data_IF_378377894298
#
_entry.id   IF_378377894298
#
_cell.length_a   1.000
_cell.length_b   1.000
_cell.length_c   1.000
_cell.angle_alpha   90.00
_cell.angle_beta   90.00
_cell.angle_gamma   90.00
#
_symmetry.space_group_name_H-M   'P 1'
#
loop_
_entity.id
_entity.type
_entity.pdbx_description
1 polymer ?
#
# COMPACT_ATOMS: atom_id res chain seq x y z
N UNK A 1 -7.84 9.60 -28.31
CA UNK A 1 -7.36 10.83 -28.02
C UNK A 1 -6.99 10.82 -26.15
N UNK A 2 -8.20 10.53 -25.50
CA UNK A 2 -7.61 10.16 -24.02
C UNK A 2 -6.71 9.51 -23.19
N UNK A 3 -7.32 8.15 -24.22
CA UNK A 3 -6.20 6.97 -24.17
C UNK A 3 -4.72 7.19 -24.62
N UNK A 4 -4.15 8.03 -25.54
CA UNK A 4 -2.86 8.09 -25.97
C UNK A 4 -2.43 9.24 -24.97
N UNK A 5 -3.13 10.48 -24.70
CA UNK A 5 -2.65 10.85 -23.24
C UNK A 5 -2.18 10.51 -22.11
N UNK A 6 -2.87 9.29 -22.02
CA UNK A 6 -2.87 8.96 -20.50
C UNK A 6 -1.56 7.88 -20.38
N UNK A 7 -1.39 7.35 -21.94
CA UNK A 7 0.12 6.86 -22.22
C UNK A 7 1.09 7.43 -22.15
N UNK A 8 0.99 8.54 -22.99
CA UNK A 8 2.33 9.90 -22.95
C UNK A 8 2.66 10.04 -21.92
N UNK A 9 1.84 10.33 -20.82
CA UNK A 9 2.08 10.80 -19.69
C UNK A 9 3.07 10.15 -18.73
N UNK A 10 2.32 8.72 -18.55
CA UNK A 10 2.68 7.89 -18.05
C UNK A 10 4.20 7.07 -18.62
N UNK A 11 4.37 7.68 -19.65
CA UNK A 11 5.94 7.64 -20.42
C UNK A 11 6.60 8.50 -19.93
N UNK A 12 6.34 9.60 -19.84
CA UNK A 12 7.01 11.12 -19.43
C UNK A 12 7.67 11.02 -17.90
N UNK A 13 6.14 10.40 -17.16
CA UNK A 13 6.59 9.91 -15.64
C UNK A 13 7.64 8.75 -15.58
N UNK A 14 7.60 7.87 -16.06
CA UNK A 14 8.44 6.99 -16.12
C UNK A 14 10.15 7.07 -16.66
N UNK A 15 9.87 7.86 -17.37
CA UNK A 15 11.43 8.48 -17.94
C UNK A 15 11.49 9.50 -16.92
N UNK A 16 11.28 10.49 -16.07
CA UNK A 16 11.46 11.17 -14.93
C UNK A 16 12.13 10.19 -13.58
N UNK A 17 11.37 8.84 -13.53
CA UNK A 17 11.65 7.71 -12.30
C UNK A 17 13.09 7.43 -13.03
N UNK A 18 13.23 7.10 -13.96
CA UNK A 18 14.39 6.19 -14.73
C UNK A 18 15.45 7.45 -14.35
N UNK A 19 15.78 8.42 -14.94
CA UNK A 19 16.29 9.57 -14.58
C UNK A 19 16.77 9.40 -13.15
N UNK A 20 15.97 9.66 -12.73
CA UNK A 20 15.80 10.08 -10.61
C UNK A 20 16.61 8.77 -10.14
N UNK A 21 16.33 7.86 -11.10
CA UNK A 21 16.92 6.03 -10.19
C UNK A 21 18.44 6.35 -10.66
N UNK A 22 19.37 6.64 -12.01
CA UNK A 22 20.28 6.81 -12.45
C UNK A 22 21.08 7.93 -11.78
N UNK A 23 20.67 8.80 -10.67
CA UNK A 23 21.24 9.37 -10.75
C UNK A 23 21.40 10.98 -11.64
N UNK A 24 20.95 10.63 -12.91
CA UNK A 24 20.79 11.79 -13.71
C UNK A 24 19.67 13.23 -13.19
N UNK A 25 19.93 13.52 -12.02
CA UNK A 25 19.53 15.20 -11.56
C UNK A 25 19.20 15.75 -12.36
N UNK A 26 19.42 16.25 -13.10
CA UNK A 26 19.78 17.50 -14.16
C UNK A 26 18.20 17.03 -15.14
N UNK A 27 18.84 16.22 -15.76
CA UNK A 27 17.43 15.44 -16.58
C UNK A 27 15.94 15.64 -15.77
N UNK A 28 15.75 15.11 -14.75
CA UNK A 28 14.40 15.24 -13.51
C UNK A 28 13.87 16.53 -13.27
N UNK A 29 14.97 17.68 -13.51
CA UNK A 29 14.98 19.21 -13.38
C UNK A 29 14.42 19.71 -14.39
N UNK A 30 15.16 19.01 -15.53
CA UNK A 30 14.71 19.84 -17.17
C UNK A 30 13.12 19.53 -17.54
N UNK A 31 12.89 18.41 -16.23
CA UNK A 31 11.55 18.16 -17.29
C UNK A 31 10.20 19.16 -16.04
N UNK A 32 10.63 20.18 -15.04
CA UNK A 32 10.15 21.57 -14.87
C UNK A 32 9.40 22.10 -16.05
N UNK A 33 8.49 23.04 -16.02
CA UNK A 33 8.20 23.97 -16.64
C UNK A 33 9.52 25.51 -16.00
N UNK A 34 9.74 26.44 -16.59
CA UNK A 34 10.21 27.36 -15.79
C UNK A 34 9.51 28.29 -14.79
N UNK A 35 8.56 28.22 -14.61
CA UNK A 35 7.47 28.67 -13.65
C UNK A 35 7.04 27.67 -12.67
N UNK A 36 7.23 26.34 -13.22
CA UNK A 36 6.49 25.50 -12.20
C UNK A 36 6.86 25.62 -10.75
N UNK A 37 5.76 25.12 -9.85
CA UNK A 37 5.61 25.00 -8.49
C UNK A 37 5.64 23.21 -7.65
N UNK A 38 6.53 23.28 -6.84
CA UNK A 38 7.04 22.42 -6.39
C UNK A 38 6.18 22.42 -4.20
N UNK A 39 5.42 21.77 -4.20
CA UNK A 39 4.76 21.50 -2.70
C UNK A 39 5.24 20.36 -2.00
N UNK A 40 6.12 20.47 -0.72
CA UNK A 40 6.82 19.13 -0.73
C UNK A 40 6.37 19.34 0.86
N UNK A 41 5.25 18.72 1.33
CA UNK A 41 4.93 18.14 2.57
C UNK A 41 6.35 17.61 3.94
N UNK A 42 7.03 17.73 4.81
CA UNK A 42 6.43 18.62 5.54
C UNK A 42 7.82 19.92 5.31
N UNK A 43 8.27 20.00 4.16
CA UNK A 43 9.20 20.65 3.69
C UNK A 43 9.10 22.37 2.78
N UNK A 44 7.80 22.36 2.47
CA UNK A 44 7.62 23.71 2.60
C UNK A 44 7.41 23.83 0.74
N UNK A 45 7.25 25.08 0.16
CA UNK A 45 6.91 25.65 -1.62
C UNK A 45 8.21 26.09 -1.92
N UNK A 46 8.56 25.60 -3.27
CA UNK A 46 9.60 26.44 -3.87
C UNK A 46 8.95 26.50 -5.26
N UNK A 47 9.28 27.53 -5.77
CA UNK A 47 8.75 28.02 -7.15
C UNK A 47 9.42 28.64 -7.40
N UNK A 48 9.48 28.38 -9.25
CA UNK A 48 10.35 28.60 -10.29
C UNK A 48 10.90 27.44 -10.15
N UNK A 49 11.74 26.68 -11.59
CA UNK A 49 12.67 25.38 -11.92
C UNK A 49 14.45 25.53 -10.81
N UNK A 50 14.44 27.15 -10.95
CA UNK A 50 15.90 27.20 -10.08
C UNK A 50 15.81 26.78 -8.37
N UNK A 51 14.55 26.98 -7.75
CA UNK A 51 14.55 26.50 -6.11
C UNK A 51 13.89 24.99 -6.19
N UNK A 52 13.39 24.71 -7.47
CA UNK A 52 13.16 23.36 -7.78
C UNK A 52 14.50 22.48 -7.31
N UNK A 53 15.62 23.27 -8.65
CA UNK A 53 16.75 22.31 -8.77
C UNK A 53 17.55 22.27 -7.43
N UNK A 54 17.49 23.35 -6.95
CA UNK A 54 18.30 23.53 -5.63
C UNK A 54 17.78 22.52 -5.13
N UNK A 55 16.50 22.40 -4.43
CA UNK A 55 15.71 21.24 -3.66
C UNK A 55 16.35 19.61 -4.18
N UNK A 56 16.03 19.51 -5.31
CA UNK A 56 16.64 18.15 -6.00
C UNK A 56 18.13 18.17 -5.92
N UNK A 57 19.16 18.78 -5.91
CA UNK A 57 20.70 18.67 -6.43
C UNK A 57 20.55 18.69 -4.54
N UNK A 58 20.21 19.05 -3.49
CA UNK A 58 20.18 18.60 -2.13
C UNK A 58 19.88 17.23 -2.16
N UNK A 59 18.70 16.95 -2.15
CA UNK A 59 17.79 15.61 -1.91
C UNK A 59 18.82 14.62 -2.43
N UNK A 60 19.53 15.23 -3.30
CA UNK A 60 20.73 13.52 -4.29
C UNK A 60 21.77 13.20 -3.61
N UNK A 61 22.10 14.42 -2.75
CA UNK A 61 23.61 13.90 -1.68
C UNK A 61 23.19 12.93 -0.87
N UNK A 62 21.56 12.54 -0.47
CA UNK A 62 21.58 11.59 0.39
C UNK A 62 21.71 10.39 -0.32
N UNK A 63 21.46 10.05 -1.36
CA UNK A 63 21.60 8.56 -2.33
C UNK A 63 20.51 7.98 -2.49
N UNK A 64 19.49 8.61 -2.91
CA UNK A 64 18.06 8.51 -3.43
C UNK A 64 18.29 7.49 -4.27
N UNK A 65 17.53 6.08 -4.59
CA UNK A 65 17.54 6.09 -5.31
C UNK A 65 15.83 4.67 -5.51
N UNK A 66 16.15 3.57 -6.73
CA UNK A 66 14.94 2.42 -6.28
C UNK A 66 13.07 3.27 -5.84
N UNK A 67 13.28 4.41 -6.81
CA UNK A 67 11.75 5.10 -6.83
C UNK A 67 11.25 4.37 -7.86
N UNK A 68 9.43 4.15 -7.13
CA UNK A 68 8.49 3.33 -7.27
C UNK A 68 7.52 4.33 -7.36
N UNK A 69 6.81 4.10 -8.50
CA UNK A 69 5.31 4.68 -8.09
C UNK A 69 4.42 3.49 -8.10
N UNK A 70 3.50 3.78 -7.44
CA UNK A 70 2.05 2.87 -7.21
C UNK A 70 1.01 3.28 -7.45
N UNK A 71 0.00 2.27 -7.63
CA UNK A 71 -1.55 2.85 -7.65
C UNK A 71 -1.49 4.52 -8.26
N UNK A 72 -0.84 4.46 -9.31
CA UNK A 72 -0.84 5.45 -10.50
C UNK A 72 -2.17 5.67 -10.97
N UNK A 73 -2.70 7.00 -10.69
CA UNK A 73 -4.04 7.32 -11.23
C UNK A 73 -3.40 8.38 -12.69
N UNK A 74 -4.10 8.30 -13.46
CA UNK A 74 -4.28 9.43 -14.58
C UNK A 74 -5.55 10.16 -14.95
N UNK A 75 -5.51 11.19 -14.37
CA UNK A 75 -7.01 12.59 -14.93
C UNK A 75 -6.44 13.08 -15.95
N UNK A 76 -6.89 12.71 -16.92
CA UNK A 76 -6.66 14.04 -18.55
C UNK A 76 -7.69 15.12 -18.04
N UNK A 77 -6.90 16.31 -18.31
CA UNK A 77 -8.08 17.82 -18.37
C UNK A 77 -8.16 17.82 -19.48
N UNK A 78 -7.28 18.10 -20.42
CA UNK A 78 -7.70 18.52 -21.67
C UNK A 78 -6.81 17.97 -22.92
N UNK A 79 -6.65 18.34 -24.11
CA UNK A 79 -5.39 17.99 -24.91
C UNK A 79 -3.91 18.22 -24.72
N UNK A 80 -3.55 18.61 -23.77
CA UNK A 80 -2.51 19.48 -23.35
C UNK A 80 -1.87 19.46 -21.75
N UNK A 81 -2.86 18.59 -21.18
CA UNK A 81 -3.13 18.44 -19.40
C UNK A 81 -3.56 17.61 -18.80
N UNK A 82 -2.41 17.12 -18.07
CA UNK A 82 -3.45 15.99 -17.67
C UNK A 82 -2.74 15.88 -15.65
N UNK A 83 -3.30 15.57 -14.30
CA UNK A 83 -3.10 14.94 -13.24
C UNK A 83 -2.67 13.38 -13.42
N UNK A 84 -1.69 13.38 -13.01
CA UNK A 84 -1.17 12.18 -12.28
C UNK A 84 -1.23 12.39 -10.62
N UNK A 85 -1.50 10.74 -9.82
CA UNK A 85 -1.31 10.97 -8.75
C UNK A 85 -0.96 9.18 -8.43
N UNK A 86 -0.16 9.27 -6.85
CA UNK A 86 0.49 8.04 -6.96
C UNK A 86 0.83 7.75 -5.57
N UNK A 87 1.01 6.71 -5.28
CA UNK A 87 2.19 6.68 -3.56
C UNK A 87 3.33 6.36 -4.33
N UNK A 88 4.31 6.62 -3.62
CA UNK A 88 5.73 6.43 -4.05
C UNK A 88 6.67 5.87 -2.93
N UNK A 89 7.97 5.14 -3.16
CA UNK A 89 8.65 4.46 -2.58
C UNK A 89 9.64 4.22 -3.45
N UNK A 90 10.70 4.82 -2.28
CA UNK A 90 12.29 4.68 -2.98
C UNK A 90 13.32 4.02 -1.53
N UNK A 91 14.54 4.12 -1.59
CA UNK A 91 15.60 3.11 -0.53
C UNK A 91 15.52 3.72 1.04
N UNK A 92 15.09 5.05 0.90
CA UNK A 92 15.57 6.17 1.87
C UNK A 92 13.90 6.67 2.63
N UNK A 93 12.88 7.18 1.55
CA UNK A 93 11.64 7.61 2.12
C UNK A 93 10.71 6.88 1.22
N UNK A 94 9.11 7.63 2.40
CA UNK A 94 7.94 6.92 0.92
C UNK A 94 7.08 7.81 1.00
N UNK A 95 6.12 8.09 0.69
CA UNK A 95 5.03 9.03 0.47
C UNK A 95 3.88 8.68 -0.55
N UNK A 96 3.17 10.05 -0.83
CA UNK A 96 2.01 10.24 -1.83
C UNK A 96 2.37 11.43 -2.66
N UNK A 97 2.17 11.43 -4.02
CA UNK A 97 1.63 12.54 -4.90
C UNK A 97 0.40 12.86 -5.25
N UNK A 98 0.06 14.40 -4.52
CA UNK A 98 -1.36 14.48 -4.78
C UNK A 98 -1.72 14.84 -6.06
N UNK A 99 -0.76 15.47 -6.54
CA UNK A 99 -0.73 16.04 -7.91
C UNK A 99 0.68 16.27 -8.78
N UNK A 100 0.32 15.67 -9.90
CA UNK A 100 1.49 16.16 -10.55
C UNK A 100 1.25 16.68 -11.86
N UNK A 101 1.02 17.98 -11.81
CA UNK A 101 0.09 18.60 -13.33
C UNK A 101 1.27 18.42 -14.71
N UNK A 102 1.09 17.70 -15.62
CA UNK A 102 1.97 17.26 -17.01
C UNK A 102 1.11 18.13 -17.80
N UNK A 103 2.27 18.84 -18.38
CA UNK A 103 1.37 20.08 -19.67
C UNK A 103 2.47 19.43 -20.44
N UNK A 104 2.03 19.56 -21.86
CA UNK A 104 2.19 19.33 -23.27
C UNK A 104 2.78 20.51 -23.58
N UNK A 105 3.90 20.89 -23.93
CA UNK A 105 4.49 22.25 -24.40
C UNK A 105 4.51 21.89 -26.03
N UNK A 106 5.20 22.74 -26.80
CA UNK A 106 4.74 23.30 -28.57
C UNK A 106 5.73 22.19 -29.09
N UNK A 107 7.09 22.19 -28.06
CA UNK A 107 8.30 20.84 -28.80
C UNK A 107 7.70 19.74 -28.50
N UNK A 108 6.71 19.45 -28.25
CA UNK A 108 6.06 17.94 -28.31
C UNK A 108 6.08 16.98 -26.87
N UNK A 109 6.85 17.43 -26.28
CA UNK A 109 6.84 16.90 -24.63
C UNK A 109 6.08 17.59 -23.77
N UNK A 110 5.78 16.18 -22.55
CA UNK A 110 5.35 16.38 -21.19
C UNK A 110 6.33 17.16 -20.33
N UNK A 111 5.77 18.31 -19.97
CA UNK A 111 6.49 19.10 -18.28
C UNK A 111 5.99 18.90 -17.09
N UNK A 112 6.51 19.06 -16.14
CA UNK A 112 5.51 19.52 -14.93
C UNK A 112 5.44 21.11 -14.46
N UNK A 113 4.11 21.17 -14.60
CA UNK A 113 3.97 22.25 -14.06
C UNK A 113 3.86 22.82 -11.99
N UNK A 114 2.92 21.82 -11.97
CA UNK A 114 2.75 21.63 -10.49
C UNK A 114 3.34 20.24 -10.32
N UNK A 115 3.72 20.31 -9.07
CA UNK A 115 4.43 18.94 -8.30
C UNK A 115 4.10 19.23 -7.00
N UNK A 116 3.21 18.24 -6.86
CA UNK A 116 2.82 18.24 -4.91
C UNK A 116 2.55 17.11 -4.25
N UNK A 117 3.42 16.74 -3.19
CA UNK A 117 4.05 15.45 -2.75
C UNK A 117 3.94 15.49 -1.16
N UNK A 118 3.72 14.43 -0.59
CA UNK A 118 4.40 14.36 0.52
C UNK A 118 5.17 13.11 0.93
N UNK A 119 5.82 13.81 1.99
CA UNK A 119 7.42 12.70 2.80
C UNK A 119 6.55 12.17 3.85
N UNK A 120 5.80 11.11 3.65
CA UNK A 120 5.47 10.10 4.93
C UNK A 120 6.56 9.54 6.19
N UNK A 121 7.56 9.28 5.12
CA UNK A 121 8.17 8.32 6.23
C UNK A 121 9.49 8.10 5.46
N UNK A 122 10.48 8.06 6.31
CA UNK A 122 11.91 8.40 6.01
C UNK A 122 12.39 6.74 6.58
N UNK A 123 12.91 5.76 5.62
CA UNK A 123 13.18 4.35 5.90
C UNK A 123 14.64 4.35 6.56
N UNK A 124 14.78 3.79 7.52
CA UNK A 124 16.23 3.63 7.81
C UNK A 124 17.36 2.47 7.19
N UNK A 125 16.88 1.26 6.35
CA UNK A 125 17.31 0.80 5.87
C UNK A 125 16.90 0.81 4.14
N UNK A 126 17.82 0.18 3.59
CA UNK A 126 17.32 -0.20 1.82
C UNK A 126 16.22 -1.11 1.78
N UNK A 127 15.14 -1.11 1.05
CA UNK A 127 14.26 -1.75 0.82
C UNK A 127 14.44 -3.57 0.22
N UNK A 128 15.72 -3.51 -0.51
CA UNK A 128 16.59 -4.50 -0.59
C UNK A 128 17.43 -5.56 0.37
N UNK A 129 17.43 -4.94 1.23
CA UNK A 129 17.61 -5.85 2.42
C UNK A 129 16.67 -6.67 2.56
N UNK A 130 15.58 -6.59 2.90
CA UNK A 130 14.34 -7.33 3.38
C UNK A 130 14.27 -9.19 2.64
N UNK A 131 15.42 -9.97 3.21
CA UNK A 131 15.69 -11.09 3.03
C UNK A 131 14.34 -11.99 3.26
N UNK A 132 13.90 -11.88 3.83
CA UNK A 132 12.55 -12.89 3.87
C UNK A 132 11.34 -11.86 4.17
N UNK A 133 10.22 -12.57 3.95
CA UNK A 133 8.53 -12.05 3.48
C UNK A 133 7.71 -12.92 3.57
N UNK A 134 6.81 -12.70 4.51
CA UNK A 134 6.18 -13.58 4.85
C UNK A 134 4.51 -12.84 4.71
N UNK A 135 3.51 -13.93 3.80
CA UNK A 135 2.06 -13.50 3.80
C UNK A 135 1.21 -13.47 4.98
N UNK A 136 0.84 -12.48 5.47
CA UNK A 136 -0.04 -12.38 6.64
C UNK A 136 -1.70 -12.55 6.05
N UNK A 137 -2.32 -13.55 6.38
CA UNK A 137 -3.86 -13.57 5.72
C UNK A 137 -4.80 -12.96 7.13
N UNK A 138 -5.33 -12.19 7.56
CA UNK A 138 -6.03 -11.34 8.60
C UNK A 138 -7.19 -11.49 8.74
N UNK A 139 -7.93 -12.29 9.61
CA UNK A 139 -9.41 -12.89 9.73
C UNK A 139 -9.95 -13.29 8.48
N UNK A 140 -9.45 -14.01 7.88
CA UNK A 140 -10.28 -14.11 6.40
C UNK A 140 -11.28 -15.49 6.88
N UNK A 141 -12.54 -15.04 7.31
CA UNK A 141 -13.11 -15.93 8.18
C UNK A 141 -15.14 -15.89 7.46
N UNK A 142 -15.16 -17.25 7.88
CA UNK A 142 -16.78 -17.14 7.15
C UNK A 142 -17.43 -16.44 7.74
N UNK A 143 -17.78 -15.95 8.65
CA UNK A 143 -18.86 -14.65 9.26
C UNK A 143 -18.51 -13.34 8.49
N UNK A 144 -17.38 -13.28 7.96
CA UNK A 144 -17.46 -12.03 6.61
C UNK A 144 -17.85 -12.07 5.19
N UNK A 145 -18.24 -13.20 4.72
CA UNK A 145 -18.44 -13.82 3.73
C UNK A 145 -20.12 -13.48 4.11
N UNK A 146 -20.67 -14.20 2.40
CA UNK A 146 -21.86 -13.81 2.06
C UNK A 146 -22.94 -15.14 3.28
N UNK A 147 -23.63 -14.94 3.70
CA UNK A 147 -24.30 -15.40 4.69
C UNK A 147 -23.64 -16.11 5.72
N UNK A 148 -22.92 -15.03 6.38
CA UNK A 148 -22.09 -15.28 7.38
C UNK A 148 -22.71 -14.06 8.88
N UNK A 149 -22.18 -14.06 9.43
CA UNK A 149 -23.09 -13.16 10.04
C UNK A 149 -22.17 -11.79 10.80
N UNK A 150 -21.89 -11.53 9.35
CA UNK A 150 -21.35 -10.02 9.73
C UNK A 150 -20.29 -10.09 8.15
N UNK A 151 -21.46 -9.75 6.83
CA UNK A 151 -21.08 -9.81 6.00
C UNK A 151 -20.12 -8.28 5.35
N UNK A 152 -18.71 -8.68 4.70
CA UNK A 152 -18.21 -7.49 4.66
C UNK A 152 -18.84 -7.22 2.78
N UNK A 153 -18.51 -5.63 2.48
CA UNK A 153 -18.45 -5.86 1.40
C UNK A 153 -17.35 -6.07 0.51
N UNK A 154 -17.15 -6.66 -0.65
CA UNK A 154 -16.55 -6.75 -1.76
C UNK A 154 -15.57 -7.91 -1.02
N UNK A 155 -15.85 -8.60 -0.22
CA UNK A 155 -15.11 -9.89 0.82
C UNK A 155 -14.62 -11.01 -0.17
N UNK A 156 -15.55 -11.21 -0.93
CA UNK A 156 -15.19 -12.01 -1.93
C UNK A 156 -13.88 -11.82 -3.04
N UNK A 157 -14.24 -10.22 -3.35
CA UNK A 157 -13.32 -9.90 -4.05
C UNK A 157 -11.47 -10.08 -3.33
N UNK A 158 -11.53 -9.14 -2.31
CA UNK A 158 -10.34 -9.35 -1.74
C UNK A 158 -10.29 -10.42 -1.45
N UNK A 159 -10.55 -11.55 -1.00
CA UNK A 159 -10.39 -12.79 -0.74
C UNK A 159 -9.87 -13.67 -1.98
N UNK A 160 -10.56 -13.39 -3.37
CA UNK A 160 -9.64 -13.60 -4.60
C UNK A 160 -7.91 -13.57 -4.85
N UNK A 161 -8.05 -12.22 -4.43
CA UNK A 161 -7.02 -11.58 -4.63
C UNK A 161 -5.59 -12.21 -3.76
N UNK A 162 -5.82 -12.17 -2.49
CA UNK A 162 -5.68 -13.01 -1.30
C UNK A 162 -5.16 -14.50 -1.60
N UNK A 163 -5.72 -15.13 -2.62
CA UNK A 163 -5.96 -16.74 -2.89
C UNK A 163 -4.53 -16.45 -3.98
N UNK A 164 -4.65 -15.62 -4.77
CA UNK A 164 -3.58 -15.79 -5.72
C UNK A 164 -2.44 -15.41 -5.46
N UNK A 165 -2.33 -14.73 -3.89
CA UNK A 165 -0.76 -13.99 -3.19
C UNK A 165 -0.41 -15.37 -2.26
N UNK A 166 -1.62 -15.95 -2.34
CA UNK A 166 -1.44 -17.10 -0.89
C UNK A 166 -0.63 -18.56 -2.15
N UNK A 167 -1.29 -18.23 -3.75
CA UNK A 167 -0.94 -19.74 -4.57
C UNK A 167 0.51 -19.09 -4.79
N UNK A 168 1.18 -18.03 -4.63
CA UNK A 168 2.51 -17.69 -5.19
C UNK A 168 3.41 -17.60 -3.86
N UNK A 169 3.23 -17.54 -2.77
CA UNK A 169 3.20 -17.58 -1.73
C UNK A 169 3.83 -19.15 -1.45
N UNK A 170 3.06 -20.12 -1.60
CA UNK A 170 2.97 -21.51 -1.40
C UNK A 170 3.86 -22.24 -3.00
N UNK A 171 3.77 -21.59 -4.08
CA UNK A 171 4.61 -21.88 -4.86
C UNK A 171 5.94 -21.73 -5.21
N UNK A 172 6.66 -20.90 -4.12
CA UNK A 172 7.80 -20.00 -3.96
C UNK A 172 8.37 -21.09 -2.27
N UNK A 173 7.54 -21.46 -1.92
CA UNK A 173 7.86 -22.06 -0.19
C UNK A 173 7.98 -20.84 0.54
N UNK A 174 7.77 -19.80 0.09
CA UNK A 174 8.05 -18.34 0.91
C UNK A 174 6.92 -18.57 2.14
N UNK A 175 7.30 -18.23 3.37
CA UNK A 175 6.49 -18.08 4.54
C UNK A 175 4.51 -17.79 4.41
N UNK A 176 3.58 -18.01 5.24
CA UNK A 176 2.16 -17.78 5.18
C UNK A 176 2.12 -18.02 6.55
N UNK A 177 1.29 -16.86 6.94
CA UNK A 177 0.52 -17.15 8.27
C UNK A 177 -0.88 -16.66 8.59
N UNK A 178 -1.48 -17.29 9.10
CA UNK A 178 -3.03 -17.44 9.20
C UNK A 178 -3.56 -16.78 10.60
N UNK A 179 -4.46 -15.37 10.54
CA UNK A 179 -4.41 -14.84 11.82
C UNK A 179 -5.85 -15.48 11.67
N UNK A 180 -6.40 -15.78 12.85
CA UNK A 180 -7.84 -16.16 13.01
C UNK A 180 -8.44 -15.66 14.55
N UNK A 181 -9.44 -14.83 14.28
CA UNK A 181 -9.84 -13.75 15.62
C UNK A 181 -10.70 -14.57 15.94
N UNK A 182 -11.09 -15.02 17.23
CA UNK A 182 -12.18 -16.01 17.92
C UNK A 182 -12.04 -14.68 19.13
N UNK A 183 -14.01 -14.36 19.25
CA UNK A 183 -14.52 -13.60 20.53
C UNK A 183 -14.52 -15.15 21.53
N UNK A 184 -14.17 -14.63 22.84
CA UNK A 184 -13.57 -15.13 24.37
C UNK A 184 -15.26 -14.48 24.77
N UNK A 185 -16.04 -13.72 24.17
CA UNK A 185 -17.20 -13.39 24.92
C UNK A 185 -18.55 -14.37 24.09
N UNK A 186 -18.97 -15.25 24.71
CA UNK A 186 -20.27 -16.05 24.07
C UNK A 186 -21.32 -14.75 23.14
N UNK A 187 -21.59 -13.50 23.49
CA UNK A 187 -22.34 -13.25 23.18
C UNK A 187 -22.18 -12.23 21.59
N UNK A 188 -20.92 -12.41 21.41
CA UNK A 188 -20.06 -11.69 20.30
C UNK A 188 -20.96 -12.00 18.69
N UNK A 189 -21.72 -11.35 18.30
CA UNK A 189 -22.24 -11.13 16.72
C UNK A 189 -21.67 -11.91 15.94
N UNK A 190 -20.18 -12.30 16.09
CA UNK A 190 -19.65 -12.83 15.14
C UNK A 190 -18.28 -13.32 15.24
N UNK A 191 -17.75 -14.25 14.88
CA UNK A 191 -16.76 -15.24 15.12
C UNK A 191 -16.60 -15.44 16.78
N UNK A 192 -17.92 -16.02 16.91
CA UNK A 192 -18.11 -17.31 17.93
C UNK A 192 -16.99 -18.70 18.14
N UNK A 193 -16.41 -18.94 19.08
CA UNK A 193 -15.98 -20.10 19.85
C UNK A 193 -17.02 -21.27 18.95
N UNK A 194 -16.64 -22.20 18.33
CA UNK A 194 -17.55 -23.37 18.34
C UNK A 194 -17.91 -23.29 17.11
N UNK A 195 -18.18 -21.94 16.20
CA UNK A 195 -19.09 -22.05 14.95
C UNK A 195 -18.56 -22.18 13.72
N UNK A 196 -19.15 -22.85 12.39
CA UNK A 196 -18.60 -22.81 11.19
C UNK A 196 -18.40 -20.74 10.59
N UNK A 197 -18.73 -19.95 11.37
CA UNK A 197 -18.39 -18.68 11.07
C UNK A 197 -17.12 -17.97 11.60
N UNK A 198 -16.82 -18.76 12.06
CA UNK A 198 -15.29 -18.47 12.96
C UNK A 198 -14.17 -19.25 12.28
N UNK A 199 -14.49 -20.53 11.41
CA UNK A 199 -13.58 -20.94 10.48
C UNK A 199 -12.93 -19.98 9.70
N UNK A 200 -11.63 -20.54 8.90
CA UNK A 200 -11.02 -19.71 8.18
C UNK A 200 -11.80 -20.07 6.81
N UNK A 201 -12.20 -19.61 5.61
CA UNK A 201 -13.01 -19.46 4.63
C UNK A 201 -11.93 -20.61 3.83
N UNK A 202 -12.78 -21.48 3.25
CA UNK A 202 -12.12 -22.75 2.30
C UNK A 202 -11.39 -22.71 1.40
N UNK A 203 -11.74 -20.95 0.70
CA UNK A 203 -10.19 -20.46 -0.38
C UNK A 203 -9.18 -20.45 -0.24
N UNK A 204 -9.36 -20.16 1.19
CA UNK A 204 -7.71 -19.59 1.69
C UNK A 204 -7.35 -20.10 2.97
N UNK A 205 -7.62 -21.44 3.11
CA UNK A 205 -7.26 -22.37 4.02
C UNK A 205 -5.76 -22.73 3.87
N UNK A 206 -5.71 -22.72 5.35
CA UNK A 206 -4.41 -23.04 5.84
C UNK A 206 -4.24 -24.82 5.78
N UNK A 207 -2.50 -24.42 5.04
CA UNK A 207 -1.55 -25.98 5.33
C UNK A 207 -1.56 -26.36 6.15
N UNK A 208 -1.45 -27.58 6.58
CA UNK A 208 -1.00 -28.76 7.94
C UNK A 208 0.55 -27.80 8.55
N UNK A 209 1.32 -27.34 7.53
CA UNK A 209 2.68 -26.86 7.62
C UNK A 209 2.64 -25.07 7.68
N UNK A 210 1.49 -24.50 7.54
CA UNK A 210 1.00 -23.32 7.87
C UNK A 210 0.54 -22.54 9.32
N UNK A 211 1.45 -22.15 10.03
CA UNK A 211 1.00 -21.41 11.56
C UNK A 211 -0.63 -20.60 11.49
N UNK A 212 -1.38 -21.16 12.23
CA UNK A 212 -2.84 -20.36 12.57
C UNK A 212 -2.42 -19.79 14.16
N UNK A 213 -1.89 -18.30 13.71
CA UNK A 213 -2.22 -17.42 14.97
C UNK A 213 -3.57 -17.43 15.75
N UNK A 214 -4.27 -17.60 16.80
CA UNK A 214 -5.43 -17.38 17.09
C UNK A 214 -4.92 -16.35 18.06
N UNK A 215 -6.08 -14.96 18.00
CA UNK A 215 -6.07 -14.15 18.69
C UNK A 215 -7.46 -13.66 19.58
N UNK A 216 -7.32 -12.89 20.48
CA UNK A 216 -8.83 -12.56 21.18
C UNK A 216 -8.77 -10.87 21.02
N UNK A 217 -7.88 -10.23 20.10
CA UNK A 217 -7.91 -8.87 20.74
C UNK A 217 -7.87 -8.49 19.06
N UNK A 218 -7.77 -6.84 19.07
CA UNK A 218 -8.15 -6.45 17.32
C UNK A 218 -6.50 -6.48 16.90
N UNK A 219 -5.66 -6.50 17.78
CA UNK A 219 -4.14 -6.23 17.74
C UNK A 219 -3.40 -7.84 17.39
N UNK A 220 -3.26 -8.12 16.37
CA UNK A 220 -2.77 -9.42 16.30
C UNK A 220 -1.36 -10.07 17.37
N UNK A 221 -0.48 -8.89 17.77
CA UNK A 221 0.46 -9.03 18.54
C UNK A 221 0.38 -9.30 20.04
N UNK A 222 -0.42 -9.01 20.37
CA UNK A 222 -1.57 -8.75 21.94
C UNK A 222 -1.88 -10.40 22.39
N UNK A 223 -1.34 -11.02 22.85
CA UNK A 223 -1.17 -12.22 23.96
C UNK A 223 -1.03 -13.49 22.80
N UNK A 224 -0.46 -13.34 21.97
CA UNK A 224 -0.64 -13.97 20.38
C UNK A 224 1.20 -14.48 20.18
N UNK A 225 1.50 -15.59 19.31
CA UNK A 225 2.81 -16.39 19.49
C UNK A 225 3.34 -15.29 17.87
N UNK A 226 2.89 -14.84 17.47
CA UNK A 226 3.11 -13.66 16.55
C UNK A 226 4.45 -13.19 16.16
N UNK A 227 4.45 -12.28 17.06
CA UNK A 227 6.27 -11.89 17.05
C UNK A 227 7.33 -13.03 17.26
N UNK A 228 6.92 -14.05 18.00
CA UNK A 228 8.07 -15.47 18.09
C UNK A 228 8.00 -15.73 17.10
N UNK A 229 6.68 -16.48 16.39
CA UNK A 229 6.39 -16.89 14.71
C UNK A 229 7.24 -15.81 14.11
N UNK A 230 7.23 -14.96 13.75
CA UNK A 230 7.94 -13.97 12.77
C UNK A 230 9.56 -13.99 13.39
N UNK A 231 9.96 -13.80 14.53
CA UNK A 231 11.34 -13.69 14.80
C UNK A 231 12.13 -15.41 14.33
N UNK A 232 11.37 -16.31 14.93
CA UNK A 232 11.54 -17.59 14.65
C UNK A 232 12.20 -18.11 12.96
N UNK A 233 10.95 -17.55 12.08
CA UNK A 233 10.90 -17.66 10.90
C UNK A 233 12.47 -16.35 9.74
N UNK A 234 12.65 -15.64 10.36
CA UNK A 234 13.74 -14.50 10.52
C UNK A 234 12.58 -13.28 9.56
N UNK A 235 11.99 -12.96 9.81
CA UNK A 235 10.82 -12.24 8.85
C UNK A 235 11.27 -10.93 8.98
N UNK A 236 11.63 -10.16 7.78
CA UNK A 236 11.73 -8.58 7.69
C UNK A 236 10.17 -7.89 7.19
N UNK A 237 9.91 -8.38 6.76
CA UNK A 237 8.54 -7.84 5.52
C UNK A 237 7.34 -8.59 5.51
N UNK A 238 6.09 -7.87 5.70
CA UNK A 238 4.94 -8.82 5.74
C UNK A 238 3.95 -8.12 4.73
N UNK A 239 3.29 -9.35 4.13
CA UNK A 239 2.60 -8.69 3.26
C UNK A 239 1.38 -9.07 3.72
N UNK A 240 0.45 -8.16 4.02
CA UNK A 240 -0.46 -8.28 4.86
C UNK A 240 -1.94 -8.12 3.54
N UNK A 241 -2.85 -8.83 4.24
CA UNK A 241 -4.16 -8.87 3.47
C UNK A 241 -5.19 -9.75 4.39
N UNK A 242 -6.57 -9.41 3.92
CA UNK A 242 -7.75 -9.58 5.33
C UNK A 242 -8.84 -8.52 5.34
N UNK A 243 -9.03 -8.56 6.59
CA UNK A 243 -10.22 -8.19 7.31
C UNK A 243 -10.24 -7.79 8.89
N UNK A 244 -10.46 -6.65 9.35
CA UNK A 244 -11.48 -5.29 8.55
C UNK A 244 -9.95 -4.50 8.58
N UNK A 245 -10.18 -3.54 7.23
CA UNK A 245 -9.18 -2.62 6.91
C UNK A 245 -9.55 -1.85 7.73
N UNK A 246 -10.53 -0.90 8.19
CA UNK A 246 -10.04 -0.28 9.45
C UNK A 246 -10.20 -0.63 10.80
N UNK A 247 -9.59 -1.80 10.85
CA UNK A 247 -9.48 -2.42 12.60
C UNK A 247 -8.54 -3.28 12.14
N UNK A 248 -8.39 -4.88 12.31
CA UNK A 248 -7.07 -5.70 12.68
C UNK A 248 -6.15 -5.63 11.24
N UNK A 249 -6.73 -5.42 10.08
CA UNK A 249 -5.44 -4.66 9.19
C UNK A 249 -5.26 -3.91 9.61
N UNK A 250 -5.42 -2.43 9.82
CA UNK A 250 -4.84 -1.39 10.36
C UNK A 250 -3.93 -1.91 11.33
N UNK A 251 -4.24 -2.42 12.72
CA UNK A 251 -4.13 -2.25 13.86
C UNK A 251 -2.50 -3.44 14.00
N UNK A 252 -2.49 -4.65 13.17
CA UNK A 252 -1.37 -5.39 12.81
C UNK A 252 -0.51 -4.96 12.02
N UNK A 253 -0.52 -4.27 10.98
CA UNK A 253 0.05 -3.10 10.39
C UNK A 253 0.88 -1.96 11.18
N UNK A 254 0.26 -0.69 12.01
CA UNK A 254 0.77 -0.47 12.76
C UNK A 254 1.80 -0.75 13.44
N UNK A 255 0.83 -2.19 14.59
CA UNK A 255 2.02 -2.65 15.27
C UNK A 255 3.29 -3.72 14.56
N UNK A 256 3.31 -3.87 13.70
CA UNK A 256 4.42 -5.00 12.83
C UNK A 256 5.44 -3.33 12.79
N UNK A 257 5.01 -2.26 12.34
CA UNK A 257 5.91 -1.13 11.76
C UNK A 257 6.55 -0.52 13.08
N UNK A 258 5.78 -0.20 14.03
CA UNK A 258 6.83 0.25 15.29
C UNK A 258 7.68 -1.10 15.94
N UNK A 259 7.38 -2.41 15.30
CA UNK A 259 8.51 -3.40 15.90
C UNK A 259 9.57 -3.26 14.65
N UNK A 260 9.35 -2.58 14.27
CA UNK A 260 10.60 -2.42 12.91
C UNK A 260 10.60 -3.05 11.70
N UNK A 261 9.66 -4.20 11.16
CA UNK A 261 8.77 -4.66 10.66
C UNK A 261 8.58 -4.36 8.94
N UNK A 262 8.98 -4.16 7.82
CA UNK A 262 8.33 -3.49 6.69
C UNK A 262 7.20 -4.39 6.59
N UNK A 263 5.96 -3.14 6.45
CA UNK A 263 3.89 -3.90 5.85
C UNK A 263 3.60 -2.98 4.66
N UNK A 264 3.69 -4.57 3.82
CA UNK A 264 3.00 -3.86 2.71
C UNK A 264 1.81 -4.02 3.18
N UNK A 265 0.48 -3.25 2.87
CA UNK A 265 -0.81 -3.88 2.50
C UNK A 265 -1.46 -3.91 1.42
N UNK A 266 -1.72 -5.02 1.06
CA UNK A 266 -2.19 -5.13 -0.36
C UNK A 266 -3.94 -4.68 -0.84
N UNK A 267 -3.63 -3.51 -0.93
CA UNK A 267 -5.18 -2.43 -1.32
C UNK A 267 -6.62 -3.65 -1.84
N UNK A 268 -6.26 -4.38 -2.68
CA UNK A 268 -7.03 -5.18 -3.43
C UNK A 268 -7.88 -6.48 -3.04
N UNK A 269 -7.03 -6.76 -1.98
CA UNK A 269 -6.75 -8.00 -0.84
C UNK A 269 -6.97 -7.58 0.41
N UNK A 270 -8.03 -6.72 1.13
CA UNK A 270 -8.43 -5.60 2.35
C UNK A 270 -9.83 -5.77 1.94
N UNK A 271 -10.56 -5.48 3.06
CA UNK A 271 -12.11 -5.50 2.84
C UNK A 271 -12.82 -5.14 4.31
N UNK A 272 -13.85 -4.10 4.02
CA UNK A 272 -14.36 -3.62 4.79
C UNK A 272 -15.73 -3.33 4.98
N UNK A 273 -16.78 -3.45 6.18
CA UNK A 273 -18.39 -3.23 6.34
C UNK A 273 -18.77 -1.68 5.96
N UNK A 274 -19.88 -1.98 5.19
CA UNK A 274 -20.41 -0.70 5.31
C UNK A 274 -20.81 0.29 6.48
N UNK A 275 -20.42 1.15 7.11
CA UNK A 275 -20.61 1.79 8.24
C UNK A 275 -21.62 2.80 8.03
N UNK A 276 -22.72 3.28 9.36
CA UNK A 276 -23.12 4.65 9.69
C UNK A 276 -22.82 5.50 10.96
N UNK A 277 -22.37 6.48 10.60
CA UNK A 277 -21.82 6.81 12.11
C UNK A 277 -22.38 8.63 12.13
N UNK A 278 -23.03 9.10 12.69
CA UNK A 278 -23.53 10.35 13.08
C UNK A 278 -24.71 10.60 11.79
N UNK A 279 -25.41 10.04 10.73
CA UNK A 279 -26.19 10.10 9.82
C UNK A 279 -25.04 10.83 8.52
N UNK A 280 -23.93 9.74 8.55
CA UNK A 280 -23.08 9.65 7.64
C UNK A 280 -22.76 7.67 7.26
N UNK A 281 -23.38 8.01 5.96
CA UNK A 281 -23.13 6.42 5.64
C UNK A 281 -21.98 6.57 4.99
N UNK A 282 -20.45 5.71 5.32
CA UNK A 282 -19.78 5.02 4.70
C UNK A 282 -19.35 3.83 3.87
N UNK A 283 -19.15 3.75 2.84
CA UNK A 283 -19.38 2.43 2.14
C UNK A 283 -18.07 1.70 2.73
N UNK A 284 -17.94 -0.02 2.43
CA UNK A 284 -16.65 -0.42 2.77
C UNK A 284 -15.49 0.37 1.85
N UNK A 285 -16.00 0.43 0.67
CA UNK A 285 -14.62 0.68 -0.57
C UNK A 285 -13.78 2.48 0.43
N UNK A 286 -14.68 3.40 0.82
CA UNK A 286 -14.30 4.55 1.31
C UNK A 286 -13.40 3.96 2.82
N UNK A 287 -14.38 3.25 3.44
CA UNK A 287 -13.12 2.78 4.56
C UNK A 287 -11.64 1.71 4.25
N UNK A 288 -12.20 1.29 3.14
CA UNK A 288 -10.56 0.82 2.47
C UNK A 288 -9.58 2.18 2.07
N UNK A 289 -9.85 3.35 1.68
CA UNK A 289 -8.92 4.07 0.60
C UNK A 289 -8.71 4.77 1.84
N UNK A 290 -9.80 5.40 3.01
CA UNK A 290 -9.09 6.59 3.77
C UNK A 290 -8.74 5.67 5.12
N UNK A 291 -8.65 4.28 5.40
CA UNK A 291 -7.67 3.21 6.09
C UNK A 291 -6.01 3.10 5.96
N UNK A 292 -6.29 3.05 4.18
CA UNK A 292 -4.65 2.97 3.55
C UNK A 292 -4.01 3.98 3.26
N UNK A 293 -4.73 5.39 2.64
CA UNK A 293 -4.04 6.31 3.88
C UNK A 293 -3.38 7.08 5.02
N UNK A 294 -4.44 6.13 5.98
CA UNK A 294 -3.88 6.48 7.21
C UNK A 294 -2.44 5.20 7.91
N UNK A 295 -2.79 4.59 6.85
CA UNK A 295 -1.29 3.74 7.31
C UNK A 295 -0.04 3.77 6.35
N UNK A 296 -0.40 4.44 5.01
CA UNK A 296 0.83 5.67 4.53
C UNK A 296 1.72 6.75 5.49
N UNK A 297 0.52 6.83 6.60
CA UNK A 297 1.04 7.87 7.50
C UNK A 297 2.11 6.87 8.39
N UNK A 298 1.70 6.03 8.73
CA UNK A 298 2.21 5.01 10.10
C UNK A 298 3.47 4.30 9.50
N UNK A 299 3.78 4.30 8.53
CA UNK A 299 5.12 3.83 7.42
C UNK A 299 4.69 2.25 7.06
N UNK A 300 3.78 1.63 6.77
CA UNK A 300 2.87 0.82 5.67
C UNK A 300 2.84 1.29 3.99
N UNK A 301 3.19 0.34 3.59
CA UNK A 301 2.69 0.87 2.08
C UNK A 301 1.51 -0.09 1.47
N UNK A 302 0.57 0.94 0.41
CA UNK A 302 -0.03 0.30 -0.07
C UNK A 302 0.35 0.00 -1.73
N UNK A 303 0.28 -1.52 -2.12
CA UNK A 303 0.22 -1.86 -3.11
C UNK A 303 -1.35 -2.54 -3.48
N UNK A 304 -1.13 -2.98 -5.12
CA UNK A 304 -2.09 -4.11 -5.35
C UNK A 304 -1.27 -5.75 -5.90
N UNK A 305 -2.36 -6.08 -5.78
CA UNK A 305 -1.98 -7.49 -5.56
C UNK A 305 -1.15 -8.16 -6.98
N UNK A 306 -1.53 -7.64 -8.28
CA UNK A 306 -1.15 -7.43 -9.52
C UNK A 306 0.87 -6.83 -9.57
N UNK A 307 0.49 -5.40 -9.01
CA UNK A 307 1.88 -4.91 -8.96
C UNK A 307 2.44 -5.59 -8.25
N UNK A 308 2.36 -5.79 -7.08
CA UNK A 308 3.04 -6.80 -6.28
C UNK A 308 3.96 -8.21 -6.07
N UNK A 309 2.88 -8.59 -6.94
CA UNK A 309 3.59 -9.90 -8.29
C UNK A 309 4.31 -9.58 -9.10
N UNK A 310 4.54 -8.53 -9.95
CA UNK A 310 4.90 -7.72 -10.97
C UNK A 310 6.44 -7.56 -10.23
N UNK A 311 6.35 -6.96 -9.40
CA UNK A 311 7.83 -6.89 -8.80
C UNK A 311 8.77 -7.64 -8.01
N UNK A 312 7.80 -9.02 -7.46
CA UNK A 312 8.57 -10.25 -6.91
C UNK A 312 8.66 -11.64 -7.79
N UNK A 313 8.97 -11.55 -8.92
CA UNK A 313 8.42 -12.50 -9.68
C UNK A 313 9.82 -13.15 -9.62
#
# INVERSE_FOLDING_TARGET
>A
MSQSIRQSVMQASREWIANFNQGNVQACIDRYQQGATMQVSPFGRFNGISAIGAFWSEFAKNGPTQLVYRNVEIKVLNDKQAILSANWSMNIASGFISKELWTLNDDGHWYLEEDDFSVLNQLTAPLEQCKRTALVLVDLQNDYFKGGKFPLEHTEIAARHAKTLLTHFRAQALPVIHIQHIFEDNESAFFRANTVGVEIEASVSPLANEPVIVKHQVDSFIDTALEQTLVELGIERLVIVGAMAQACVQTIARSAVNKGYRCEVISDAIAAPALNYHNHDFSGEQLVAANLLSLSFGGATAITSAQWLMENQ
#
